data_IF_917047210361
#
_entry.id   IF_917047210361
#
_cell.length_a   1.000
_cell.length_b   1.000
_cell.length_c   1.000
_cell.angle_alpha   90.00
_cell.angle_beta   90.00
_cell.angle_gamma   90.00
#
_symmetry.space_group_name_H-M   'P 1'
#
loop_
_entity.id
_entity.type
_entity.pdbx_description
1 polymer ?
#
# COMPACT_ATOMS: atom_id res chain seq x y z
N UNK A 1 -49.51 37.35 -5.88
CA UNK A 1 -49.45 36.48 -4.63
C UNK A 1 -48.52 35.44 -5.51
N UNK A 2 -47.32 34.86 -5.90
CA UNK A 2 -46.34 34.24 -4.59
C UNK A 2 -47.12 33.46 -3.48
N UNK A 3 -46.45 31.84 -3.92
CA UNK A 3 -44.93 31.10 -3.58
C UNK A 3 -45.17 30.01 -4.26
N UNK A 4 -43.78 29.54 -4.58
CA UNK A 4 -42.86 29.26 -4.24
C UNK A 4 -42.70 27.58 -3.36
N UNK A 5 -41.89 26.96 -3.58
CA UNK A 5 -41.70 25.69 -2.78
C UNK A 5 -41.62 24.50 -3.49
N UNK A 6 -41.14 23.33 -4.56
CA UNK A 6 -39.12 23.17 -4.71
C UNK A 6 -38.78 22.50 -4.95
N UNK A 7 -38.13 21.83 -5.78
CA UNK A 7 -37.51 20.85 -6.43
C UNK A 7 -36.10 19.78 -5.31
N UNK A 8 -35.33 18.81 -5.59
CA UNK A 8 -34.64 18.52 -6.79
C UNK A 8 -34.43 17.12 -7.03
N UNK A 9 -34.12 16.36 -8.10
CA UNK A 9 -33.04 15.61 -7.69
C UNK A 9 -33.20 13.99 -6.94
N UNK A 10 -33.62 13.02 -7.41
CA UNK A 10 -33.00 12.00 -7.49
C UNK A 10 -31.88 11.47 -7.67
N UNK A 11 -31.02 12.13 -6.98
CA UNK A 11 -28.91 11.37 -7.27
C UNK A 11 -29.21 10.06 -6.17
N UNK A 12 -28.87 8.99 -6.98
CA UNK A 12 -28.29 8.33 -6.10
C UNK A 12 -27.33 7.59 -6.85
N UNK A 13 -25.93 8.25 -7.33
CA UNK A 13 -25.35 7.75 -8.48
C UNK A 13 -24.85 6.55 -6.99
N UNK A 14 -25.53 5.35 -7.25
CA UNK A 14 -25.11 3.85 -6.72
C UNK A 14 -23.76 3.31 -7.89
N UNK A 15 -22.78 4.11 -8.47
CA UNK A 15 -21.98 3.50 -8.93
C UNK A 15 -21.17 2.20 -8.75
N UNK A 16 -22.22 0.97 -8.65
CA UNK A 16 -21.38 -0.72 -8.26
C UNK A 16 -20.16 -0.67 -9.18
N UNK A 17 -19.09 -0.30 -8.42
CA UNK A 17 -17.90 -0.83 -8.98
C UNK A 17 -17.83 -2.16 -10.10
N UNK A 18 -17.73 -2.02 -10.98
CA UNK A 18 -17.51 -3.09 -11.62
C UNK A 18 -16.33 -3.94 -11.11
N UNK A 19 -16.53 -5.35 -10.31
CA UNK A 19 -15.26 -5.35 -9.82
C UNK A 19 -14.06 -6.04 -10.99
N UNK A 20 -13.76 -5.34 -11.83
CA UNK A 20 -12.41 -5.60 -12.57
C UNK A 20 -11.42 -5.55 -12.36
N UNK A 21 -10.55 -6.66 -12.63
CA UNK A 21 -9.21 -6.62 -11.99
C UNK A 21 -8.45 -5.16 -11.75
N UNK A 22 -9.16 -4.16 -12.81
CA UNK A 22 -8.20 -2.94 -13.02
C UNK A 22 -8.73 -2.33 -11.59
N UNK A 23 -10.58 -2.40 -11.71
CA UNK A 23 -10.85 -1.75 -9.85
C UNK A 23 -10.41 -1.75 -8.88
N UNK A 24 -9.81 -3.54 -8.81
CA UNK A 24 -9.48 -3.67 -7.70
C UNK A 24 -7.92 -3.28 -7.50
N UNK A 25 -7.28 -2.95 -8.25
CA UNK A 25 -5.78 -2.99 -8.40
C UNK A 25 -5.81 -1.36 -8.07
N UNK A 26 -6.40 -0.36 -8.53
CA UNK A 26 -6.62 1.03 -8.25
C UNK A 26 -6.90 1.43 -6.90
N UNK A 27 -7.97 0.34 -6.54
CA UNK A 27 -8.47 1.20 -4.77
C UNK A 27 -7.44 0.56 -4.35
N UNK A 28 -6.46 -0.57 -4.05
CA UNK A 28 -5.27 -1.30 -3.31
C UNK A 28 -4.33 -0.41 -3.47
N UNK A 29 -4.26 0.55 -4.56
CA UNK A 29 -3.18 1.58 -5.20
C UNK A 29 -3.54 2.69 -4.21
N UNK A 30 -4.68 2.95 -4.01
CA UNK A 30 -5.32 4.47 -2.85
C UNK A 30 -4.88 3.98 -1.78
N UNK A 31 -5.56 2.85 -1.35
CA UNK A 31 -5.12 1.94 0.36
C UNK A 31 -3.72 2.52 0.87
N UNK A 32 -2.67 1.71 -0.01
CA UNK A 32 -1.15 2.17 -0.25
C UNK A 32 -0.74 3.31 -0.26
N UNK A 33 -1.60 4.40 -0.71
CA UNK A 33 -1.03 5.62 -0.58
C UNK A 33 -1.55 6.77 0.31
N UNK A 34 -2.45 6.31 0.59
CA UNK A 34 -3.27 6.57 1.69
C UNK A 34 -2.80 6.51 3.13
N UNK A 35 -2.33 5.21 3.40
CA UNK A 35 -1.27 4.66 4.37
C UNK A 35 -0.18 5.13 4.70
N UNK A 36 0.59 5.36 3.13
CA UNK A 36 1.90 5.81 2.95
C UNK A 36 2.05 7.44 3.39
N UNK A 37 1.26 8.31 3.23
CA UNK A 37 1.12 10.04 3.45
C UNK A 37 1.60 10.39 4.52
N UNK A 38 2.78 11.13 3.69
CA UNK A 38 3.31 11.68 4.77
C UNK A 38 4.65 11.25 4.82
N UNK A 39 5.35 9.82 4.68
CA UNK A 39 6.57 9.29 4.97
C UNK A 39 7.77 9.71 3.69
N UNK A 40 8.20 10.50 3.65
CA UNK A 40 9.72 11.44 3.14
C UNK A 40 10.13 9.93 1.88
N UNK A 41 10.49 10.02 0.86
CA UNK A 41 10.48 9.27 -0.32
C UNK A 41 10.48 8.27 -0.21
N UNK A 42 8.74 7.93 0.10
CA UNK A 42 7.68 6.78 -0.82
C UNK A 42 7.02 7.59 -1.56
N UNK A 43 6.51 7.33 -2.29
CA UNK A 43 5.94 7.84 -3.55
C UNK A 43 5.46 6.31 -4.27
N UNK A 44 3.82 5.87 -4.52
CA UNK A 44 3.67 4.79 -4.51
C UNK A 44 2.35 4.95 -5.87
N UNK A 45 3.39 4.67 -6.68
CA UNK A 45 2.43 4.88 -8.11
C UNK A 45 1.91 3.64 -9.38
N UNK A 46 2.60 2.58 -8.43
CA UNK A 46 2.73 1.21 -9.21
C UNK A 46 2.72 0.31 -8.53
N UNK A 47 2.86 -0.84 -8.53
CA UNK A 47 2.87 -2.29 -8.01
C UNK A 47 4.53 -2.60 -8.39
N UNK A 48 4.72 -1.88 -8.65
CA UNK A 48 6.79 -2.56 -9.57
C UNK A 48 8.00 -1.66 -8.84
N UNK A 49 8.35 -0.89 -9.79
CA UNK A 49 9.19 0.56 -9.22
C UNK A 49 9.44 1.11 -8.01
N UNK A 50 7.97 1.45 -7.80
CA UNK A 50 7.41 2.03 -6.57
C UNK A 50 7.94 1.54 -5.57
N UNK A 51 8.53 0.43 -5.09
CA UNK A 51 8.75 -0.86 -3.98
C UNK A 51 9.57 -1.34 -4.23
N UNK A 52 10.70 -1.18 -5.99
CA UNK A 52 11.89 -1.82 -5.12
C UNK A 52 13.14 -1.29 -4.22
N UNK A 53 13.11 -0.74 -3.48
CA UNK A 53 13.88 -0.31 -2.87
C UNK A 53 13.46 -0.37 -1.12
N UNK A 54 12.27 -0.69 -1.03
CA UNK A 54 11.96 -1.65 0.30
C UNK A 54 11.05 -0.35 0.84
N UNK A 55 11.25 0.90 0.85
CA UNK A 55 10.65 2.19 1.47
C UNK A 55 9.47 2.04 1.93
N UNK A 56 8.25 1.49 0.70
CA UNK A 56 6.93 1.41 0.06
C UNK A 56 6.72 0.38 1.54
N UNK A 57 7.21 -0.77 1.67
CA UNK A 57 7.34 -1.56 2.29
C UNK A 57 7.05 -1.57 4.09
N UNK A 58 8.49 -0.76 4.08
CA UNK A 58 8.80 -0.51 5.66
C UNK A 58 7.61 1.00 6.13
N UNK A 59 7.30 1.99 4.66
CA UNK A 59 5.96 2.82 5.24
C UNK A 59 4.57 1.97 5.90
N UNK A 60 4.43 1.52 4.78
CA UNK A 60 3.43 0.09 5.26
C UNK A 60 3.06 -0.30 6.70
N UNK A 61 4.49 -0.94 7.16
CA UNK A 61 4.34 -1.76 8.30
C UNK A 61 3.98 -0.44 9.59
N UNK A 62 5.09 0.58 9.41
CA UNK A 62 5.34 1.31 10.09
C UNK A 62 4.27 2.12 10.36
N UNK A 63 2.89 2.56 9.26
CA UNK A 63 2.08 3.04 9.76
C UNK A 63 1.34 2.20 10.69
N UNK A 64 0.99 1.31 11.00
CA UNK A 64 -0.03 -0.01 11.76
C UNK A 64 1.49 0.16 13.07
N UNK A 65 2.67 -0.23 13.07
CA UNK A 65 2.98 -0.28 13.55
C UNK A 65 4.26 0.58 14.00
N UNK A 66 4.28 2.01 14.35
CA UNK A 66 5.20 3.32 14.33
C UNK A 66 6.05 2.65 15.15
N UNK A 67 5.98 2.62 16.51
CA UNK A 67 7.01 2.06 17.51
C UNK A 67 8.37 0.93 17.01
N UNK A 68 7.70 0.13 15.82
CA UNK A 68 8.59 -1.18 15.54
C UNK A 68 10.36 -1.03 15.21
N UNK A 69 10.45 0.70 14.34
CA UNK A 69 11.57 1.05 13.63
C UNK A 69 11.70 2.64 13.70
N UNK A 70 12.58 3.32 13.62
CA UNK A 70 12.61 4.43 13.17
C UNK A 70 12.70 4.44 11.81
N UNK A 71 11.34 5.18 11.05
CA UNK A 71 11.59 5.11 9.69
C UNK A 71 12.72 6.59 8.98
N UNK A 72 12.62 7.37 9.36
CA UNK A 72 13.57 8.57 9.31
C UNK A 72 15.29 8.30 9.03
N UNK A 73 15.63 6.75 9.52
CA UNK A 73 16.78 5.78 9.58
C UNK A 73 16.75 5.74 8.12
N UNK A 74 16.33 5.24 7.85
CA UNK A 74 15.78 4.67 6.27
C UNK A 74 16.75 4.91 5.53
N UNK A 75 17.17 4.57 4.28
CA UNK A 75 17.70 4.86 3.04
C UNK A 75 17.25 4.17 2.07
N UNK A 76 17.07 4.45 0.98
CA UNK A 76 16.57 3.69 -0.42
C UNK A 76 18.45 3.32 -1.14
N UNK A 77 19.15 3.67 -0.52
CA UNK A 77 20.17 2.74 -0.99
C UNK A 77 20.37 1.57 -0.41
N UNK A 78 19.74 1.31 0.81
CA UNK A 78 20.15 0.16 1.44
C UNK A 78 19.11 -0.93 1.50
N UNK A 79 18.18 -1.34 0.49
CA UNK A 79 17.34 -1.92 -0.31
C UNK A 79 17.04 -3.23 0.34
N UNK A 80 18.85 -4.19 0.44
CA UNK A 80 18.90 -5.24 1.33
C UNK A 80 18.11 -5.22 2.96
N UNK A 81 18.40 -3.96 3.88
CA UNK A 81 17.94 -3.82 4.68
C UNK A 81 16.95 -3.15 5.10
N UNK A 82 16.16 -2.14 3.83
CA UNK A 82 15.35 -2.07 4.17
C UNK A 82 14.07 -3.57 4.19
N UNK A 83 14.12 -3.88 2.92
CA UNK A 83 13.10 -5.38 2.64
C UNK A 83 13.16 -6.35 4.07
N UNK A 84 14.46 -6.28 4.52
CA UNK A 84 14.57 -7.71 5.43
C UNK A 84 13.68 -6.84 6.72
N UNK A 85 13.99 -5.58 7.28
CA UNK A 85 13.63 -5.10 8.18
C UNK A 85 11.79 -5.17 7.88
N UNK A 86 10.88 -4.59 7.09
CA UNK A 86 9.78 -4.59 6.44
C UNK A 86 9.14 -6.25 6.25
N UNK A 87 9.70 -7.01 5.99
CA UNK A 87 8.98 -8.32 5.70
C UNK A 87 9.16 -9.03 7.56
N UNK A 88 10.60 -8.62 7.76
CA UNK A 88 10.83 -9.54 9.24
C UNK A 88 9.43 -8.69 10.28
N UNK A 89 9.45 -7.33 10.16
CA UNK A 89 8.62 -7.11 10.77
C UNK A 89 7.17 -7.26 10.97
N UNK A 90 6.81 -7.20 9.47
CA UNK A 90 5.52 -7.92 8.97
C UNK A 90 4.83 -9.01 9.19
N UNK A 91 6.31 -10.35 9.69
CA UNK A 91 5.73 -11.41 10.17
C UNK A 91 5.54 -11.19 11.32
N UNK A 92 6.47 -11.16 12.49
CA UNK A 92 6.47 -10.61 13.50
C UNK A 92 5.73 -9.89 14.53
N UNK A 93 4.93 -8.98 13.99
CA UNK A 93 4.29 -8.05 14.50
C UNK A 93 2.55 -8.22 13.80
N UNK A 94 2.55 -8.53 12.87
CA UNK A 94 1.44 -8.35 11.90
C UNK A 94 0.86 -10.34 11.56
N UNK A 95 2.32 -11.25 11.62
CA UNK A 95 1.56 -12.33 11.48
C UNK A 95 1.68 -12.59 9.64
N UNK A 96 2.01 -11.59 8.83
CA UNK A 96 2.09 -11.89 7.59
C UNK A 96 3.53 -12.17 6.76
N UNK A 97 3.23 -13.60 6.80
CA UNK A 97 4.58 -14.48 6.10
C UNK A 97 4.85 -13.78 4.68
N UNK A 98 5.82 -13.61 4.90
CA UNK A 98 7.12 -13.15 3.99
C UNK A 98 6.51 -13.93 2.31
N UNK A 99 5.83 -13.25 1.45
CA UNK A 99 6.20 -13.96 0.18
C UNK A 99 7.27 -13.87 -0.84
N UNK A 100 7.60 -12.15 -0.88
CA UNK A 100 8.90 -12.21 -1.41
C UNK A 100 10.31 -12.72 -1.12
N UNK A 101 11.50 -12.64 -1.90
CA UNK A 101 12.68 -12.94 -1.03
C UNK A 101 13.19 -11.53 -1.39
N UNK A 102 14.25 -11.67 -0.29
CA UNK A 102 14.82 -10.40 0.00
C UNK A 102 16.21 -10.45 -1.08
N UNK A 103 17.14 -11.55 -1.75
CA UNK A 103 17.93 -11.71 -2.59
C UNK A 103 17.20 -11.29 -3.83
N UNK A 104 16.18 -11.71 -4.28
CA UNK A 104 15.56 -11.64 -5.16
C UNK A 104 15.53 -10.39 -5.56
N UNK A 105 14.21 -9.18 -4.47
CA UNK A 105 14.38 -8.13 -4.65
C UNK A 105 15.04 -7.16 -4.99
N UNK A 106 16.41 -7.57 -4.16
CA UNK A 106 18.03 -6.29 -4.58
C UNK A 106 18.14 -6.93 -5.16
N UNK A 107 18.56 -7.56 -6.00
CA UNK A 107 19.01 -8.01 -7.42
C UNK A 107 17.90 -7.72 -8.80
N UNK A 108 16.79 -7.57 -8.55
CA UNK A 108 16.15 -6.47 -9.39
C UNK A 108 15.75 -5.23 -9.50
N UNK A 109 15.64 -4.75 -10.56
CA UNK A 109 15.49 -2.70 -10.51
C UNK A 109 14.22 -2.72 -10.72
N UNK A 110 13.06 -3.82 -11.17
CA UNK A 110 12.07 -3.99 -11.50
C UNK A 110 11.53 -5.52 -10.95
N UNK A 111 10.93 -4.96 -9.54
CA UNK A 111 10.10 -6.28 -9.47
C UNK A 111 9.16 -6.93 -10.26
N UNK A 112 8.67 -8.34 -10.96
CA UNK A 112 7.21 -8.56 -11.15
C UNK A 112 6.06 -7.94 -10.37
N UNK A 113 5.31 -6.68 -11.03
CA UNK A 113 4.01 -6.32 -9.94
C UNK A 113 3.29 -7.05 -9.84
N UNK A 114 2.99 -8.85 -10.46
CA UNK A 114 1.99 -9.58 -9.96
C UNK A 114 2.85 -10.64 -8.72
N UNK A 115 3.60 -10.43 -8.32
CA UNK A 115 4.16 -10.80 -7.31
C UNK A 115 3.97 -9.73 -5.95
N UNK A 116 4.48 -8.69 -5.87
CA UNK A 116 4.04 -7.45 -5.04
C UNK A 116 2.71 -7.30 -5.04
N UNK A 117 2.27 -7.25 -6.42
CA UNK A 117 0.57 -7.14 -5.75
C UNK A 117 -0.19 -8.42 -5.31
N UNK A 118 0.09 -9.29 -5.10
CA UNK A 118 0.01 -10.38 -4.62
C UNK A 118 0.14 -10.43 -2.94
N UNK A 119 1.61 -10.03 -2.44
CA UNK A 119 1.93 -9.59 -1.38
C UNK A 119 1.56 -8.64 -0.56
N UNK A 120 1.27 -7.02 -1.49
CA UNK A 120 0.57 -6.13 -1.02
C UNK A 120 -0.65 -6.55 -0.98
N UNK A 121 -1.53 -7.72 -1.19
CA UNK A 121 -2.75 -7.96 -0.59
C UNK A 121 -2.81 -8.59 0.69
N UNK A 122 -1.88 -9.43 0.67
CA UNK A 122 -1.75 -9.64 2.59
C UNK A 122 -1.91 -8.90 3.20
N UNK A 123 -1.03 -7.46 3.00
CA UNK A 123 -0.88 -6.30 3.72
C UNK A 123 -2.37 -5.96 4.08
N UNK A 124 -2.92 -5.72 2.90
CA UNK A 124 -4.68 -5.29 2.89
C UNK A 124 -5.23 -5.86 3.68
N UNK A 125 -5.53 -7.38 3.22
CA UNK A 125 -6.28 -8.60 3.86
C UNK A 125 -6.28 -8.28 5.70
N UNK A 126 -4.85 -7.84 5.73
CA UNK A 126 -4.45 -8.08 7.19
C UNK A 126 -5.26 -6.37 8.47
N UNK A 127 -5.17 -5.75 7.39
CA UNK A 127 -5.17 -4.23 7.73
C UNK A 127 -6.57 -3.87 7.57
N UNK A 128 -7.11 -3.95 6.73
CA UNK A 128 -8.52 -3.79 5.97
C UNK A 128 -9.37 -3.33 7.07
N UNK A 129 -9.32 -3.76 8.15
CA UNK A 129 -10.35 -3.48 9.51
C UNK A 129 -9.97 -2.51 10.70
N UNK A 130 -8.47 -2.19 10.22
CA UNK A 130 -7.65 -1.01 11.06
C UNK A 130 -8.00 0.08 10.43
#
# INVERSE_FOLDING_TARGET
MTYLSGGPMQGLMGGGLSRSASGIKDFLLQWCQSRTRGYKNVQIENFSSSWNDGLAFCALIHHFYPDAFDFNQLDAKNKRHNFTLAFKTADEKAGIAPLLDVDDMVAMARPDWKCVFTYVQSFYRRFKDE
#
